data_IF_865159880067
#
_entry.id   IF_865159880067
#
_cell.length_a   1.000
_cell.length_b   1.000
_cell.length_c   1.000
_cell.angle_alpha   90.00
_cell.angle_beta   90.00
_cell.angle_gamma   90.00
#
_symmetry.space_group_name_H-M   'P 1'
#
loop_
_entity.id
_entity.type
_entity.pdbx_description
1 polymer ?
#
# COMPACT_ATOMS: atom_id res chain seq x y z
N UNK A 1 -14.13 1.48 -14.87
CA UNK A 1 -14.41 1.51 -13.34
C UNK A 1 -14.50 -0.04 -13.47
N UNK A 2 -13.38 -1.28 -13.16
CA UNK A 2 -13.00 -1.96 -12.88
C UNK A 2 -11.80 -3.22 -13.12
N UNK A 3 -10.63 -2.67 -12.66
CA UNK A 3 -9.56 -2.95 -13.10
C UNK A 3 -8.58 -3.29 -12.10
N UNK A 4 -9.16 -4.19 -11.28
CA UNK A 4 -8.39 -4.35 -9.89
C UNK A 4 -9.45 -5.99 -10.08
N UNK A 5 -9.67 -6.58 -11.18
CA UNK A 5 -9.79 -8.33 -11.06
C UNK A 5 -8.74 -8.78 -11.24
N UNK A 6 -8.50 -9.70 -10.08
CA UNK A 6 -7.42 -10.71 -9.63
C UNK A 6 -6.10 -9.72 -8.42
N UNK A 7 -6.48 -8.98 -8.06
CA UNK A 7 -5.13 -8.31 -7.04
C UNK A 7 -6.09 -9.20 -5.59
N UNK A 8 -5.62 -9.81 -4.70
CA UNK A 8 -6.16 -10.36 -3.22
C UNK A 8 -6.12 -9.01 -2.41
N UNK A 9 -5.56 -7.88 -3.11
CA UNK A 9 -6.30 -6.59 -2.11
C UNK A 9 -6.96 -5.10 -2.40
N UNK A 10 -7.98 -4.96 -2.49
CA UNK A 10 -8.49 -3.55 -3.20
C UNK A 10 -7.51 -2.73 -3.87
N UNK A 11 -7.49 -2.36 -4.67
CA UNK A 11 -6.91 -0.79 -5.24
C UNK A 11 -6.85 0.59 -4.35
N UNK A 12 -8.01 0.15 -3.45
CA UNK A 12 -7.65 1.78 -2.82
C UNK A 12 -6.97 1.69 -1.59
N UNK A 13 -6.64 0.22 -1.12
CA UNK A 13 -5.25 -0.44 -0.53
C UNK A 13 -4.38 -0.27 -0.32
N UNK A 14 -4.13 -0.29 -2.01
CA UNK A 14 -2.54 -0.39 -2.23
C UNK A 14 -2.30 1.70 -2.76
N UNK A 15 -2.99 2.20 -3.21
CA UNK A 15 -3.44 4.03 -3.62
C UNK A 15 -3.41 4.40 -2.35
N UNK A 16 -3.78 3.81 -0.72
CA UNK A 16 -4.01 4.49 0.44
C UNK A 16 -2.71 4.13 0.48
N UNK A 17 -1.69 2.97 0.72
CA UNK A 17 -0.67 3.21 1.48
C UNK A 17 0.21 3.81 0.05
N UNK A 18 0.42 3.62 -0.39
CA UNK A 18 1.47 4.54 -1.72
C UNK A 18 1.56 6.06 -1.90
N UNK A 19 0.02 6.60 -1.50
CA UNK A 19 -0.46 8.01 -1.09
C UNK A 19 0.23 8.25 0.28
N UNK A 20 0.23 7.64 1.24
CA UNK A 20 0.35 8.17 2.72
C UNK A 20 2.24 7.96 2.72
N UNK A 21 2.57 6.94 1.95
CA UNK A 21 4.25 6.95 1.76
C UNK A 21 4.71 8.09 1.17
N UNK A 22 4.51 8.80 -0.02
CA UNK A 22 4.97 9.70 -0.41
C UNK A 22 3.97 11.21 0.25
N UNK A 23 3.11 11.52 1.23
CA UNK A 23 2.69 12.82 1.99
C UNK A 23 3.36 12.70 3.02
N UNK A 24 4.05 11.50 3.67
CA UNK A 24 4.10 11.34 5.26
C UNK A 24 5.70 10.75 5.08
N UNK A 25 6.88 11.63 5.85
CA UNK A 25 7.69 10.92 6.03
C UNK A 25 7.72 8.82 6.81
N UNK A 26 6.94 8.28 6.32
CA UNK A 26 6.83 6.79 7.24
C UNK A 26 7.31 6.32 6.69
N UNK A 27 8.11 4.98 7.68
CA UNK A 27 8.80 3.54 7.41
C UNK A 27 7.29 2.77 6.85
N UNK A 28 8.00 1.96 5.86
CA UNK A 28 7.19 0.89 5.14
C UNK A 28 6.65 -0.15 6.30
N UNK A 29 7.02 -0.33 7.48
CA UNK A 29 6.63 -0.94 8.82
C UNK A 29 5.98 -0.32 9.36
N UNK A 30 5.44 1.21 9.50
CA UNK A 30 4.21 1.95 9.82
C UNK A 30 3.22 1.10 9.27
N UNK A 31 3.60 1.88 7.69
CA UNK A 31 2.44 1.31 6.40
C UNK A 31 1.89 0.01 6.96
N UNK A 32 2.17 -0.88 7.68
CA UNK A 32 2.63 -2.38 7.55
C UNK A 32 1.19 -2.33 9.05
N UNK A 33 1.92 -1.88 10.31
CA UNK A 33 1.26 -2.01 11.13
C UNK A 33 -0.44 -0.97 10.63
N UNK A 34 -0.18 0.52 10.22
CA UNK A 34 -1.46 1.04 9.79
C UNK A 34 -2.58 0.35 8.93
N UNK A 35 -2.24 -0.88 8.50
CA UNK A 35 -2.70 -1.82 7.40
C UNK A 35 -3.66 -2.82 8.80
N UNK A 36 -2.45 -3.44 9.58
CA UNK A 36 -2.73 -4.42 10.12
C UNK A 36 -4.05 -4.07 11.13
N UNK A 37 -3.85 -2.40 11.77
CA UNK A 37 -4.81 -2.06 12.64
C UNK A 37 -6.14 -2.17 11.79
N UNK A 38 -5.94 -1.96 10.44
CA UNK A 38 -7.45 -1.94 9.24
C UNK A 38 -7.94 -3.40 9.34
N UNK A 39 -7.85 -4.15 10.00
CA UNK A 39 -7.80 -5.86 9.69
C UNK A 39 -6.82 -6.55 8.46
N UNK A 40 -5.83 -5.92 7.96
CA UNK A 40 -5.52 -6.08 6.49
C UNK A 40 -3.94 -6.06 6.38
N UNK A 41 -3.26 -7.69 6.58
CA UNK A 41 -2.28 -8.45 6.97
C UNK A 41 -2.01 -7.88 5.46
N UNK A 42 -0.43 -7.07 5.39
CA UNK A 42 0.61 -7.02 4.24
C UNK A 42 1.60 -7.06 4.68
N UNK A 43 2.52 -7.23 4.12
CA UNK A 43 3.94 -7.71 4.97
C UNK A 43 4.96 -6.14 3.96
N UNK A 44 5.64 -5.33 4.63
CA UNK A 44 6.27 -4.45 4.52
C UNK A 44 6.74 -4.79 2.90
N UNK A 45 7.48 -5.64 2.73
CA UNK A 45 7.92 -5.88 1.38
C UNK A 45 6.96 -5.69 0.13
N UNK A 46 5.78 -6.47 0.43
CA UNK A 46 4.55 -5.71 -0.18
C UNK A 46 4.52 -4.51 -0.70
N UNK A 47 4.27 -3.80 0.18
CA UNK A 47 3.85 -2.05 0.37
C UNK A 47 5.25 -1.61 -0.37
N UNK A 48 6.58 -2.06 -0.41
CA UNK A 48 7.35 -1.98 -0.46
C UNK A 48 7.67 -1.71 -2.20
N UNK A 49 7.05 -2.81 -3.03
CA UNK A 49 6.88 -3.20 -4.01
C UNK A 49 5.84 -2.15 -4.88
N UNK A 50 4.71 -2.27 -3.81
CA UNK A 50 3.70 -0.73 -3.87
C UNK A 50 4.15 0.15 -4.66
N UNK A 51 4.82 0.92 -4.05
CA UNK A 51 5.81 2.09 -3.82
C UNK A 51 6.57 1.98 -5.11
N UNK A 52 7.60 1.33 -5.23
CA UNK A 52 7.97 1.31 -6.47
C UNK A 52 7.93 1.12 -7.64
N UNK A 53 6.02 -0.03 -7.73
CA UNK A 53 5.71 0.24 -9.43
C UNK A 53 4.82 1.54 -9.53
N UNK A 54 3.98 2.04 -8.77
CA UNK A 54 3.22 3.10 -8.43
C UNK A 54 3.44 4.34 -8.19
N UNK A 55 4.59 4.49 -7.31
CA UNK A 55 5.51 6.31 -7.58
C UNK A 55 5.72 6.58 -8.99
N UNK A 56 5.39 7.88 -8.93
CA UNK A 56 6.08 8.36 -10.11
C UNK A 56 7.52 9.19 -9.99
N UNK A 57 8.46 8.91 -11.03
CA UNK A 57 9.73 9.10 -10.64
C UNK A 57 9.63 10.56 -10.15
#
# INVERSE_FOLDING_TARGET
MTDFKWRHFQGDVILWAVRWYCRYPISYRDLEEMLAERGISVDHTTIYRWVQCYAPE
#
